data_IF_850813956055
#
_entry.id   IF_850813956055
#
_cell.length_a   1.000
_cell.length_b   1.000
_cell.length_c   1.000
_cell.angle_alpha   90.00
_cell.angle_beta   90.00
_cell.angle_gamma   90.00
#
_symmetry.space_group_name_H-M   'P 1'
#
loop_
_entity.id
_entity.type
_entity.pdbx_description
1 polymer ?
#
# COMPACT_ATOMS: atom_id res chain seq x y z
N UNK A 1 -9.79 1.67 -2.37
CA UNK A 1 -11.14 1.44 -3.02
C UNK A 1 -11.98 0.78 -1.86
N UNK A 2 -12.86 1.17 -0.90
CA UNK A 2 -13.65 0.09 -0.08
C UNK A 2 -15.07 0.37 -0.56
N UNK A 3 -15.83 -1.10 -0.03
CA UNK A 3 -16.84 -1.66 -0.56
C UNK A 3 -17.66 -2.38 0.88
N UNK A 4 -18.79 -2.17 0.72
CA UNK A 4 -19.34 -3.02 2.01
C UNK A 4 -19.71 -4.03 1.86
N UNK A 5 -19.63 -5.16 2.12
CA UNK A 5 -20.12 -6.48 1.45
C UNK A 5 -21.47 -7.00 1.95
N UNK A 6 -22.03 -6.37 2.24
CA UNK A 6 -23.82 -6.34 2.09
C UNK A 6 -24.56 -5.91 1.40
N UNK A 7 -24.46 -4.61 1.71
CA UNK A 7 -25.03 -3.46 0.04
C UNK A 7 -24.48 -3.65 -1.10
N UNK A 8 -22.92 -3.44 -1.05
CA UNK A 8 -22.39 -3.69 -2.24
C UNK A 8 -22.32 -2.12 -3.02
N UNK A 9 -22.61 -1.48 -1.58
CA UNK A 9 -22.35 0.38 -1.81
C UNK A 9 -20.65 0.09 -1.96
N UNK A 10 -20.09 1.02 -2.61
CA UNK A 10 -19.26 1.80 -3.19
C UNK A 10 -18.59 3.17 -1.94
N UNK A 11 -18.84 3.40 -1.15
CA UNK A 11 -18.24 4.21 -0.31
C UNK A 11 -17.34 5.17 -0.81
N UNK A 12 -16.04 5.00 -1.05
CA UNK A 12 -14.91 5.86 -1.12
C UNK A 12 -14.56 4.82 -2.48
N UNK A 13 -13.77 5.98 -3.23
CA UNK A 13 -12.58 4.93 -4.37
C UNK A 13 -11.73 6.37 -4.22
N UNK A 14 -10.84 6.11 -3.74
CA UNK A 14 -9.39 6.64 -4.05
C UNK A 14 -8.41 6.24 -4.98
N UNK A 15 -8.27 6.79 -6.19
CA UNK A 15 -7.16 6.70 -7.56
C UNK A 15 -6.11 6.94 -7.01
N UNK A 16 -4.89 6.17 -7.22
CA UNK A 16 -3.48 6.86 -6.50
C UNK A 16 -2.78 5.18 -6.79
N UNK A 17 -1.50 5.81 -6.45
CA UNK A 17 -0.17 4.75 -6.43
C UNK A 17 0.22 4.01 -5.68
N UNK A 18 -0.99 3.29 -4.74
CA UNK A 18 -1.00 2.50 -3.49
C UNK A 18 0.25 3.33 -2.76
N UNK A 19 0.20 4.28 -2.56
CA UNK A 19 1.26 4.87 -1.30
C UNK A 19 0.60 4.85 -0.38
N UNK A 20 0.92 5.17 1.16
CA UNK A 20 0.34 5.17 2.48
C UNK A 20 -0.52 6.17 2.35
N UNK A 21 -0.10 7.54 1.81
CA UNK A 21 -0.68 8.43 1.77
C UNK A 21 -1.94 8.63 0.89
N UNK A 22 -2.69 7.83 -0.10
CA UNK A 22 -2.84 7.73 -0.97
C UNK A 22 -4.58 6.31 -0.03
N UNK A 23 -3.37 5.52 1.00
CA UNK A 23 -4.43 5.41 2.35
C UNK A 23 -5.50 5.69 3.20
N UNK A 24 -4.63 6.60 3.40
CA UNK A 24 -4.79 7.93 4.18
C UNK A 24 -6.08 8.64 4.05
N UNK A 25 -5.88 8.97 2.61
CA UNK A 25 -6.85 9.85 2.31
C UNK A 25 -8.01 9.03 1.69
N UNK A 26 -7.74 7.61 0.81
CA UNK A 26 -9.19 6.69 1.56
C UNK A 26 -10.11 6.73 2.91
N UNK A 27 -8.94 6.30 3.60
CA UNK A 27 -9.69 6.12 4.61
C UNK A 27 -10.07 7.42 5.34
N UNK A 28 -9.54 8.55 5.31
CA UNK A 28 -10.11 9.75 5.45
C UNK A 28 -11.91 9.81 5.20
N UNK A 29 -11.70 9.67 3.83
CA UNK A 29 -12.73 10.12 2.87
C UNK A 29 -13.96 8.54 3.49
N UNK A 30 -13.63 7.55 3.84
CA UNK A 30 -14.40 6.81 4.53
C UNK A 30 -14.76 7.17 5.92
N UNK A 31 -14.11 7.62 6.75
CA UNK A 31 -14.35 8.09 7.74
C UNK A 31 -15.68 9.19 8.23
N UNK A 32 -15.43 10.09 6.99
CA UNK A 32 -16.21 11.51 6.98
C UNK A 32 -17.94 10.89 6.66
N UNK A 33 -17.67 9.77 5.80
CA UNK A 33 -18.88 8.89 5.54
C UNK A 33 -19.51 8.22 6.21
N UNK A 34 -18.88 7.67 7.16
CA UNK A 34 -19.25 6.93 8.56
C UNK A 34 -19.79 7.50 9.64
N UNK A 35 -20.80 7.26 10.38
CA UNK A 35 -21.23 7.61 11.33
C UNK A 35 -20.17 7.92 12.50
N UNK A 36 -20.17 8.77 13.24
CA UNK A 36 -18.77 8.87 14.23
C UNK A 36 -18.75 7.73 15.02
N UNK A 37 -19.96 7.23 15.26
CA UNK A 37 -19.83 6.13 16.25
C UNK A 37 -20.16 4.89 16.06
N UNK A 38 -20.29 4.82 14.67
CA UNK A 38 -20.17 3.73 14.55
C UNK A 38 -18.59 3.07 13.73
N UNK A 39 -17.44 2.07 14.37
CA UNK A 39 -16.76 1.30 14.38
C UNK A 39 -16.85 -0.06 13.30
N UNK A 40 -16.68 -0.34 12.52
CA UNK A 40 -17.26 -1.35 11.35
C UNK A 40 -15.90 -2.13 11.38
N UNK A 41 -15.88 -3.50 11.21
CA UNK A 41 -14.73 -4.62 11.42
C UNK A 41 -14.06 -4.48 10.06
N UNK A 42 -13.21 -4.31 9.42
CA UNK A 42 -12.79 -3.55 8.51
C UNK A 42 -11.65 -4.93 8.16
N UNK A 43 -11.51 -5.43 6.16
CA UNK A 43 -10.80 -5.91 6.01
C UNK A 43 -9.87 -5.46 4.71
N UNK A 44 -9.16 -5.58 4.58
CA UNK A 44 -7.83 -4.62 3.59
C UNK A 44 -7.06 -6.17 3.23
N UNK A 45 -6.47 -5.53 2.19
CA UNK A 45 -5.15 -6.90 0.76
C UNK A 45 -4.06 -6.15 1.53
N UNK A 46 -3.02 -6.82 1.31
CA UNK A 46 -1.54 -6.89 1.88
C UNK A 46 -0.85 -5.60 2.24
N UNK A 47 -1.40 -4.48 1.21
CA UNK A 47 -0.79 -3.10 2.16
C UNK A 47 -0.47 -2.42 2.62
N UNK A 48 0.52 -2.32 3.65
CA UNK A 48 0.80 -2.12 4.97
C UNK A 48 0.23 -0.89 5.48
N UNK A 49 0.28 -0.28 4.27
CA UNK A 49 -0.24 1.34 4.47
C UNK A 49 -1.46 1.54 5.15
N UNK A 50 -2.23 0.66 4.90
CA UNK A 50 -4.09 0.99 5.39
C UNK A 50 -3.70 0.49 6.89
N UNK A 51 -2.92 -0.33 7.38
CA UNK A 51 -2.99 -0.19 9.18
C UNK A 51 -2.71 0.82 9.04
N UNK A 52 -1.30 1.63 9.13
CA UNK A 52 -1.11 3.00 10.09
C UNK A 52 -2.60 3.64 9.17
N UNK A 53 -3.56 3.89 8.18
CA UNK A 53 -4.35 4.51 7.77
C UNK A 53 -5.39 4.45 8.91
N UNK A 54 -6.03 3.34 9.11
CA UNK A 54 -7.22 2.80 9.78
C UNK A 54 -6.96 2.83 11.56
N UNK A 55 -5.54 2.51 11.84
CA UNK A 55 -5.24 3.11 13.31
C UNK A 55 -4.87 4.94 13.55
N UNK A 56 -4.65 5.33 12.54
CA UNK A 56 -4.80 6.74 12.70
C UNK A 56 -6.31 7.68 12.53
N UNK A 57 -7.15 6.63 12.22
CA UNK A 57 -8.80 7.18 12.27
C UNK A 57 -9.37 7.07 12.91
N UNK A 58 -9.32 5.66 13.66
CA UNK A 58 -10.43 4.71 14.40
C UNK A 58 -9.45 4.43 15.79
N UNK A 59 -9.71 5.59 16.60
CA UNK A 59 -9.24 6.11 17.71
C UNK A 59 -9.41 7.46 18.66
N UNK A 60 -8.99 7.30 19.59
CA UNK A 60 -9.33 8.66 20.20
C UNK A 60 -7.79 9.00 21.06
N UNK A 61 -7.74 10.54 21.30
CA UNK A 61 -7.12 11.13 22.18
C UNK A 61 -7.42 11.03 23.53
N UNK A 62 -6.45 10.58 24.30
CA UNK A 62 -6.88 10.12 25.31
C UNK A 62 -5.78 10.91 26.26
N UNK A 63 -5.99 11.61 27.55
CA UNK A 63 -4.87 12.07 28.73
C UNK A 63 -4.87 12.01 29.75
N UNK A 64 -3.57 11.20 30.20
CA UNK A 64 -3.98 10.54 31.46
C UNK A 64 -3.65 11.24 32.57
N UNK A 65 -4.01 11.28 33.70
CA UNK A 65 -3.90 11.92 34.68
C UNK A 65 -2.33 12.58 35.16
N UNK A 66 -1.26 12.16 34.59
CA UNK A 66 0.46 12.30 34.80
C UNK A 66 0.67 12.67 33.57
N UNK A 67 0.38 12.75 32.20
CA UNK A 67 0.86 12.75 31.70
C UNK A 67 1.01 14.52 30.92
N UNK A 68 2.09 14.96 30.48
CA UNK A 68 2.60 16.22 30.04
C UNK A 68 1.49 16.58 28.30
N UNK A 69 1.10 15.14 27.35
CA UNK A 69 0.85 15.46 26.37
C UNK A 69 0.13 14.17 25.99
N UNK A 70 -1.26 14.75 25.27
CA UNK A 70 -2.33 13.70 24.61
C UNK A 70 -2.01 12.94 24.02
N UNK A 71 -2.28 11.65 24.43
CA UNK A 71 -1.69 10.46 23.65
C UNK A 71 -2.95 9.15 22.70
N UNK A 72 -2.43 9.10 21.86
CA UNK A 72 -3.41 8.24 20.72
C UNK A 72 -3.67 6.83 20.93
N UNK A 73 -4.84 6.84 21.24
CA UNK A 73 -5.51 5.38 21.49
C UNK A 73 -6.44 4.83 20.65
N UNK A 74 -5.98 3.62 19.97
CA UNK A 74 -6.82 2.94 19.09
C UNK A 74 -7.83 2.01 19.64
N UNK A 75 -9.26 2.78 19.12
CA UNK A 75 -10.61 1.84 20.12
C UNK A 75 -10.41 0.51 19.49
N UNK A 76 -10.84 0.26 21.30
CA UNK A 76 -10.75 -1.65 21.66
C UNK A 76 -11.92 -2.34 20.80
N UNK A 77 -12.73 -1.49 20.29
CA UNK A 77 -13.79 -2.13 19.29
C UNK A 77 -13.16 -2.37 17.68
N UNK A 78 -12.27 -1.85 17.11
CA UNK A 78 -11.83 -1.99 15.92
C UNK A 78 -11.03 -3.67 15.89
N UNK A 79 -12.03 -3.53 14.95
CA UNK A 79 -12.03 -5.49 14.37
C UNK A 79 -11.02 -5.24 12.87
N UNK A 80 -9.75 -5.36 12.78
CA UNK A 80 -9.12 -5.29 11.23
C UNK A 80 -8.17 -6.72 11.21
N UNK A 81 -8.32 -7.23 9.75
CA UNK A 81 -8.05 -8.09 9.54
C UNK A 81 -7.42 -7.59 7.79
N UNK A 82 -6.51 -8.60 7.77
CA UNK A 82 -5.79 -8.03 6.41
C UNK A 82 -5.32 -9.67 5.68
N UNK A 83 -5.80 -9.91 4.38
CA UNK A 83 -5.90 -10.48 3.40
C UNK A 83 -4.38 -10.11 2.45
N UNK A 84 -3.96 -11.29 3.20
CA UNK A 84 -2.36 -12.02 2.63
C UNK A 84 -2.53 -13.20 1.72
N UNK A 85 -2.30 -12.45 0.73
CA UNK A 85 -2.31 -13.66 -0.60
C UNK A 85 -0.37 -14.68 -0.27
N UNK A 86 -0.87 -15.70 -0.08
CA UNK A 86 0.25 -16.59 0.18
C UNK A 86 0.76 -17.72 -1.56
N UNK A 87 1.67 -16.90 -2.03
CA UNK A 87 2.25 -17.02 -3.30
C UNK A 87 2.82 -18.19 -3.52
N UNK A 88 2.50 -19.80 -3.70
CA UNK A 88 2.93 -20.52 -3.97
C UNK A 88 3.56 -20.92 -5.28
N UNK A 89 5.06 -21.51 -5.74
CA UNK A 89 5.32 -20.96 -7.02
C UNK A 89 4.36 -22.05 -8.23
N UNK A 90 4.30 -21.04 -9.50
CA UNK A 90 3.51 -21.58 -10.56
C UNK A 90 1.67 -21.26 -10.20
N UNK A 91 1.23 -21.24 -9.06
CA UNK A 91 0.27 -21.47 -8.86
C UNK A 91 -0.84 -20.44 -7.67
N UNK A 92 -1.84 -19.99 -8.34
CA UNK A 92 -3.07 -18.79 -7.72
C UNK A 92 -2.52 -19.12 -5.97
N UNK A 93 -1.94 -18.22 -5.54
CA UNK A 93 -1.80 -18.57 -3.76
C UNK A 93 -3.17 -18.40 -3.02
N UNK A 94 -3.02 -18.89 -2.17
CA UNK A 94 -4.27 -18.67 -1.53
C UNK A 94 -4.21 -17.91 -0.52
N UNK A 95 -5.44 -17.36 -0.28
CA UNK A 95 -5.28 -16.13 0.79
C UNK A 95 -5.09 -16.16 2.03
N UNK A 96 -4.75 -15.79 2.99
CA UNK A 96 -4.76 -16.36 4.68
C UNK A 96 -5.00 -14.54 4.99
N UNK A 97 -6.50 -14.90 5.98
CA UNK A 97 -6.75 -13.90 6.83
C UNK A 97 -5.85 -13.30 8.44
N UNK A 98 -4.75 -12.38 8.11
CA UNK A 98 -4.01 -12.09 9.25
C UNK A 98 -4.66 -10.89 9.53
N UNK A 99 -4.84 -11.22 11.11
CA UNK A 99 -5.42 -10.36 11.93
C UNK A 99 -4.50 -9.12 13.04
N UNK A 100 -4.61 -7.63 12.66
CA UNK A 100 -3.50 -6.71 13.21
C UNK A 100 -4.49 -6.25 14.16
N UNK A 101 -5.86 -6.02 14.48
CA UNK A 101 -6.27 -5.30 15.60
C UNK A 101 -7.42 -6.28 15.87
N UNK A 102 -7.89 -6.49 17.54
CA UNK A 102 -8.99 -7.42 17.48
C UNK A 102 -8.58 -9.35 17.19
N UNK A 103 -9.65 -9.56 17.67
CA UNK A 103 -9.31 -11.37 17.82
C UNK A 103 -10.02 -11.78 16.87
N UNK A 104 -9.61 -13.02 16.30
CA UNK A 104 -10.15 -13.40 14.72
C UNK A 104 -11.59 -14.03 15.41
N UNK A 105 -12.01 -14.68 16.79
CA UNK A 105 -12.70 -15.30 17.16
C UNK A 105 -13.83 -13.64 17.13
N UNK A 106 -14.43 -13.00 17.52
CA UNK A 106 -15.25 -12.03 17.06
C UNK A 106 -15.64 -11.49 15.88
N UNK A 107 -14.10 -11.17 15.07
CA UNK A 107 -14.95 -11.16 13.46
C UNK A 107 -15.58 -12.23 13.00
N UNK A 108 -15.13 -13.58 13.36
CA UNK A 108 -16.15 -14.48 12.65
C UNK A 108 -17.56 -14.49 13.61
N UNK A 109 -17.58 -14.22 14.63
CA UNK A 109 -19.15 -14.00 15.22
C UNK A 109 -19.56 -13.02 15.15
N UNK A 110 -18.69 -12.29 14.48
CA UNK A 110 -19.85 -11.08 13.53
C UNK A 110 -20.23 -11.29 12.33
N UNK A 111 -19.09 -11.90 11.75
CA UNK A 111 -19.40 -12.34 10.00
C UNK A 111 -20.86 -13.28 10.41
N UNK A 112 -20.65 -14.04 11.00
CA UNK A 112 -21.69 -15.29 11.27
C UNK A 112 -23.05 -14.48 11.56
N UNK A 113 -23.09 -13.70 11.69
CA UNK A 113 -24.36 -12.38 12.36
C UNK A 113 -25.26 -11.98 11.25
N UNK A 114 -24.09 -11.70 10.47
CA UNK A 114 -24.69 -10.92 9.28
C UNK A 114 -24.69 -12.18 8.18
N UNK A 115 -24.51 -13.72 8.76
CA UNK A 115 -24.80 -14.33 7.73
C UNK A 115 -23.83 -14.75 6.43
N UNK A 116 -22.31 -13.86 7.43
CA UNK A 116 -21.71 -14.53 6.41
C UNK A 116 -20.00 -15.93 6.47
N UNK A 117 -19.64 -16.49 5.79
CA UNK A 117 -18.86 -17.46 5.90
C UNK A 117 -17.70 -16.66 6.84
N UNK A 118 -17.30 -17.28 7.28
CA UNK A 118 -15.61 -16.91 8.12
C UNK A 118 -14.79 -16.86 6.87
N UNK A 119 -14.87 -17.70 6.24
CA UNK A 119 -13.93 -17.82 5.19
C UNK A 119 -14.34 -15.83 3.79
N UNK A 120 -13.86 -15.86 3.51
CA UNK A 120 -13.80 -14.23 2.86
C UNK A 120 -13.16 -15.08 1.49
N UNK A 121 -14.02 -14.97 0.63
CA UNK A 121 -13.59 -15.11 -1.03
C UNK A 121 -13.63 -13.93 -1.74
N UNK A 122 -11.81 -13.78 -2.12
CA UNK A 122 -11.31 -12.87 -3.07
C UNK A 122 -12.03 -12.65 -4.04
N UNK A 123 -12.77 -13.75 -4.92
CA UNK A 123 -13.04 -13.42 -6.24
C UNK A 123 -14.00 -12.56 -6.67
N UNK A 124 -14.73 -12.05 -5.47
CA UNK A 124 -15.67 -11.28 -5.81
C UNK A 124 -14.91 -9.50 -5.40
N UNK A 125 -14.62 -9.53 -4.99
CA UNK A 125 -13.21 -8.14 -4.94
C UNK A 125 -12.48 -8.36 -5.84
N UNK A 126 -11.60 -9.12 -6.42
CA UNK A 126 -10.66 -9.48 -7.42
C UNK A 126 -11.63 -8.88 -8.81
N UNK A 127 -13.37 -9.58 -9.01
CA UNK A 127 -13.67 -9.03 -10.17
C UNK A 127 -14.27 -7.57 -10.27
N UNK A 128 -14.31 -7.07 -8.96
CA UNK A 128 -14.92 -5.62 -8.59
C UNK A 128 -14.05 -4.94 -9.10
N UNK A 129 -12.64 -4.83 -8.80
CA UNK A 129 -11.22 -4.71 -9.29
C UNK A 129 -11.01 -4.79 -10.56
N UNK A 130 -11.08 -5.58 -11.32
CA UNK A 130 -11.33 -6.34 -12.93
C UNK A 130 -12.00 -4.83 -13.52
N UNK A 131 -13.43 -5.08 -13.30
CA UNK A 131 -14.36 -4.40 -13.93
C UNK A 131 -13.95 -2.74 -13.87
N UNK A 132 -13.84 -2.11 -12.57
CA UNK A 132 -13.11 -0.65 -12.59
C UNK A 132 -11.76 -0.59 -13.29
N UNK A 133 -11.06 -1.52 -13.17
CA UNK A 133 -9.74 -1.12 -13.84
C UNK A 133 -10.45 -1.38 -15.91
N UNK A 134 -11.31 -2.15 -16.46
CA UNK A 134 -11.50 -2.22 -17.68
C UNK A 134 -12.31 -0.55 -17.85
N UNK A 135 -13.10 -0.26 -16.79
CA UNK A 135 -14.06 1.25 -16.77
C UNK A 135 -13.08 2.39 -16.74
N UNK A 136 -11.96 2.62 -16.52
CA UNK A 136 -10.94 3.35 -16.11
C UNK A 136 -10.23 3.10 -17.03
N UNK A 137 -10.23 4.36 -18.19
CA UNK A 137 -8.66 3.85 -18.86
C UNK A 137 -7.35 4.93 -18.27
N UNK A 138 -7.22 5.13 -17.35
CA UNK A 138 -6.10 5.43 -16.86
C UNK A 138 -5.97 4.36 -15.81
N UNK A 139 -6.37 3.37 -15.31
CA UNK A 139 -6.00 2.10 -14.46
C UNK A 139 -5.67 1.25 -15.56
N UNK A 140 -5.69 1.31 -17.01
CA UNK A 140 -5.42 -0.19 -18.23
C UNK A 140 -4.68 0.50 -18.54
N UNK A 141 -3.86 1.62 -18.72
CA UNK A 141 -2.41 2.21 -19.13
C UNK A 141 -1.43 1.81 -18.22
N UNK A 142 -0.83 0.54 -18.62
CA UNK A 142 0.70 0.32 -18.44
C UNK A 142 1.73 1.81 -19.23
N UNK A 143 1.21 3.00 -18.50
CA UNK A 143 2.20 3.55 -19.79
C UNK A 143 3.82 3.12 -19.55
N UNK A 144 4.75 2.56 -19.93
CA UNK A 144 6.52 2.68 -19.93
C UNK A 144 6.69 4.00 -20.02
N UNK A 145 7.46 4.53 -19.00
CA UNK A 145 8.38 5.44 -19.16
C UNK A 145 8.65 5.92 -20.86
N UNK A 146 7.80 6.61 -21.44
CA UNK A 146 8.11 7.48 -22.96
C UNK A 146 9.63 7.88 -23.10
N UNK A 147 10.62 6.98 -23.34
CA UNK A 147 12.06 7.67 -23.77
C UNK A 147 12.12 9.28 -23.77
N UNK A 148 12.51 9.83 -22.91
CA UNK A 148 13.02 11.26 -23.11
C UNK A 148 13.99 11.62 -24.09
N UNK A 149 13.78 11.65 -25.71
CA UNK A 149 14.75 11.25 -26.22
C UNK A 149 15.99 12.32 -25.97
N UNK A 150 16.93 11.82 -25.25
CA UNK A 150 18.21 11.86 -25.14
C UNK A 150 18.78 12.75 -25.88
N UNK A 151 19.39 14.33 -25.71
CA UNK A 151 20.41 14.88 -26.28
C UNK A 151 21.50 14.49 -27.16
N UNK A 152 21.71 13.86 -28.72
CA UNK A 152 22.30 13.05 -29.26
C UNK A 152 23.93 12.90 -28.66
N UNK A 153 24.26 11.89 -28.38
CA UNK A 153 25.71 12.06 -27.90
C UNK A 153 25.76 11.09 -27.00
N UNK A 154 24.79 10.77 -25.82
CA UNK A 154 24.87 9.94 -24.74
C UNK A 154 24.48 8.71 -25.10
N UNK A 155 25.34 7.43 -24.87
CA UNK A 155 24.54 5.86 -24.68
C UNK A 155 24.41 5.36 -23.12
N UNK A 156 23.19 5.51 -22.90
CA UNK A 156 23.56 4.58 -21.62
C UNK A 156 24.36 3.15 -21.44
N UNK A 157 24.99 3.48 -20.69
CA UNK A 157 25.68 1.58 -20.37
C UNK A 157 24.34 1.01 -19.06
N UNK A 158 24.54 0.09 -19.55
CA UNK A 158 23.67 -0.75 -18.71
C UNK A 158 24.49 -1.26 -17.33
N UNK A 159 23.70 -1.21 -15.94
CA UNK A 159 24.69 -1.12 -14.85
C UNK A 159 25.01 -2.80 -15.02
N UNK A 160 26.64 -3.02 -14.83
CA UNK A 160 27.02 -4.61 -14.46
C UNK A 160 27.94 -4.84 -15.32
N UNK A 161 28.93 -4.17 -15.94
CA UNK A 161 29.77 -4.37 -16.88
C UNK A 161 31.59 -3.95 -16.79
N UNK A 162 31.87 -4.22 -15.56
CA UNK A 162 33.40 -3.83 -15.26
C UNK A 162 34.09 -4.10 -16.19
N UNK A 163 35.01 -3.69 -17.03
CA UNK A 163 35.78 -3.76 -18.02
C UNK A 163 37.15 -2.98 -17.40
N UNK A 164 38.18 -3.32 -17.28
CA UNK A 164 39.23 -2.38 -17.45
C UNK A 164 39.89 -1.62 -18.10
N UNK A 165 39.39 -0.71 -18.05
CA UNK A 165 39.80 0.07 -19.32
C UNK A 165 41.32 0.34 -19.45
N UNK A 166 42.12 -0.38 -19.73
CA UNK A 166 44.01 -0.14 -20.03
C UNK A 166 44.04 0.97 -21.13
N UNK A 167 43.61 2.08 -20.88
CA UNK A 167 44.26 3.33 -21.47
C UNK A 167 44.59 4.39 -20.95
N UNK A 168 45.55 4.41 -19.63
CA UNK A 168 45.43 5.75 -18.88
C UNK A 168 46.41 6.61 -20.40
N UNK A 169 46.02 8.18 -20.16
CA UNK A 169 47.01 8.84 -21.51
C UNK A 169 48.16 9.37 -20.27
N UNK A 170 49.13 9.58 -20.95
CA UNK A 170 50.32 9.68 -20.37
C UNK A 170 50.52 10.77 -19.15
N UNK A 171 51.06 10.56 -18.13
CA UNK A 171 51.40 11.35 -17.57
C UNK A 171 52.18 12.63 -18.06
N UNK A 172 52.14 14.15 -17.88
CA UNK A 172 53.40 14.59 -18.14
C UNK A 172 54.17 14.73 -17.56
N UNK A 173 55.44 14.34 -17.42
CA UNK A 173 56.40 14.61 -16.36
C UNK A 173 56.87 16.52 -15.90
N UNK A 174 57.62 16.19 -14.64
CA UNK A 174 57.65 17.59 -14.33
C UNK A 174 59.08 17.97 -14.89
N UNK A 175 59.27 19.26 -15.57
CA UNK A 175 60.18 19.86 -16.22
C UNK A 175 61.46 20.13 -15.25
N UNK A 176 62.44 19.46 -15.32
CA UNK A 176 63.50 19.93 -14.42
C UNK A 176 64.37 20.66 -14.39
N UNK A 177 64.10 22.24 -14.09
CA UNK A 177 65.33 23.10 -14.15
C UNK A 177 66.06 23.16 -13.44
N UNK A 178 67.85 23.07 -13.89
CA UNK A 178 68.51 22.82 -12.71
C UNK A 178 69.96 22.92 -13.50
N UNK A 179 70.29 24.38 -13.68
CA UNK A 179 71.49 24.62 -13.69
C UNK A 179 73.27 24.41 -15.17
N UNK A 180 73.33 25.19 -15.43
CA UNK A 180 74.71 26.13 -15.68
C UNK A 180 75.16 27.10 -16.76
#
# INVERSE_FOLDING_TARGET
>A
MAIDPVTKILPSLHLGNRKTVDALALTHDLKLRLKSDCIHPFTTDGLRGYFYAITAHFGHWFRTKRARTDHWQVSDDLLYGQLVKHRKSRKSGFAIMRMLWGTRKDLNALLKLHGFSPLIQTAFIERVNLTIRRGVAHLMRKTPPIPMPLPSGLKLQPPGSWQVGESSPPIPTPRSSGLS
#
